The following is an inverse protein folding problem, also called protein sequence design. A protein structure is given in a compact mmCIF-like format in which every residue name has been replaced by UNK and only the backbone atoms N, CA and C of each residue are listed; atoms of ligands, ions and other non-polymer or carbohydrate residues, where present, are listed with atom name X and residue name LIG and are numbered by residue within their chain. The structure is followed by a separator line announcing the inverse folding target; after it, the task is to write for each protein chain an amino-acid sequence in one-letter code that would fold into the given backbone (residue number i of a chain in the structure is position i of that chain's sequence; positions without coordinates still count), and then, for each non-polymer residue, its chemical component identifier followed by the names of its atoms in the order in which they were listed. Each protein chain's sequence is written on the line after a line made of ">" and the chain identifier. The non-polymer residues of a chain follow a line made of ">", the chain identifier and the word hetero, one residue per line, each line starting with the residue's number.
data_IF_063614610593
#
_entry.id   IF_063614610593
#
_cell.length_a   1.000
_cell.length_b   1.000
_cell.length_c   1.000
_cell.angle_alpha   90.00
_cell.angle_beta   90.00
_cell.angle_gamma   90.00
#
_symmetry.space_group_name_H-M   'P 1'
#
loop_
_entity.id
_entity.type
_entity.pdbx_description
1 polymer ?
#
# COMPACT_ATOMS: atom_id res chain seq x y z
N UNK A 1 15.92 -14.53 11.08
CA UNK A 1 14.65 -13.51 11.45
C UNK A 1 13.73 -13.80 10.62
N UNK A 2 12.69 -14.58 10.78
CA UNK A 2 11.32 -14.24 10.48
C UNK A 2 10.89 -12.91 10.31
N UNK A 3 10.84 -12.39 8.38
CA UNK A 3 10.26 -11.69 8.05
C UNK A 3 9.50 -10.37 8.64
N UNK A 4 10.80 -9.40 8.89
CA UNK A 4 9.87 -7.84 9.58
C UNK A 4 9.17 -7.23 7.96
N UNK A 5 9.06 -7.87 7.07
CA UNK A 5 7.91 -7.28 5.97
C UNK A 5 6.75 -7.76 6.19
N UNK A 6 5.39 -7.16 6.37
CA UNK A 6 4.15 -7.68 6.40
C UNK A 6 3.88 -7.76 5.01
N UNK A 7 4.83 -8.03 4.04
CA UNK A 7 4.33 -9.03 2.75
C UNK A 7 5.10 -10.32 2.91
N UNK A 8 3.67 -11.30 2.78
CA UNK A 8 3.62 -12.78 2.28
C UNK A 8 4.62 -13.48 1.80
N UNK A 9 5.13 -12.10 0.35
CA UNK A 9 5.76 -12.68 -0.45
C UNK A 9 6.74 -11.71 -0.63
N UNK A 10 8.38 -12.19 -0.41
CA UNK A 10 9.24 -11.67 -0.81
C UNK A 10 9.20 -11.01 -2.36
N UNK A 11 9.60 -9.88 -2.14
CA UNK A 11 10.14 -9.02 -3.43
C UNK A 11 11.67 -8.76 -3.39
N UNK A 12 11.76 -9.37 -4.86
CA UNK A 12 13.63 -8.43 -4.83
C UNK A 12 13.48 -6.77 -4.59
N UNK A 13 14.48 -6.56 -3.53
CA UNK A 13 14.00 -4.42 -3.12
C UNK A 13 14.89 -3.97 -4.40
N UNK A 14 16.03 -4.92 -5.22
CA UNK A 14 16.67 -4.38 -6.25
C UNK A 14 15.89 -3.83 -7.55
N UNK A 15 14.61 -3.96 -7.38
CA UNK A 15 13.84 -4.14 -8.79
C UNK A 15 12.67 -2.81 -8.32
N UNK A 16 12.62 -2.32 -10.08
CA UNK A 16 11.85 -1.05 -9.66
C UNK A 16 10.48 -1.10 -9.17
N UNK A 17 10.23 -0.47 -7.98
CA UNK A 17 9.11 -0.55 -7.33
C UNK A 17 7.42 -0.65 -8.55
N UNK A 18 7.96 0.09 -9.59
CA UNK A 18 6.85 0.23 -10.52
C UNK A 18 6.62 -1.72 -11.21
N UNK A 19 7.59 -2.58 -11.19
CA UNK A 19 7.62 -3.70 -12.06
C UNK A 19 6.96 -5.24 -11.13
N UNK A 20 6.59 -4.91 -10.11
CA UNK A 20 6.05 -5.77 -9.21
C UNK A 20 5.14 -6.01 -8.28
N UNK A 21 3.79 -6.46 -8.24
CA UNK A 21 2.74 -5.74 -7.16
C UNK A 21 3.21 -6.41 -5.80
N UNK A 22 2.97 -5.01 -4.91
CA UNK A 22 3.26 -5.81 -3.64
C UNK A 22 2.23 -6.21 -2.85
N UNK A 23 1.71 -7.00 -2.49
CA UNK A 23 0.89 -7.86 -1.81
C UNK A 23 1.09 -7.80 -0.21
N UNK A 24 -0.38 -7.03 0.00
CA UNK A 24 -0.38 -7.51 1.37
C UNK A 24 -1.18 -8.11 2.54
N UNK A 25 -1.43 -8.30 3.48
CA UNK A 25 -2.72 -8.83 4.45
C UNK A 25 -3.58 -8.56 4.78
N UNK A 26 -4.57 -8.78 4.60
CA UNK A 26 -5.76 -8.04 5.39
C UNK A 26 -6.00 -7.49 6.41
N UNK A 27 -5.06 -8.33 7.42
CA UNK A 27 -5.00 -7.82 8.81
C UNK A 27 -4.09 -6.14 8.98
N UNK A 28 -3.09 -6.45 8.17
CA UNK A 28 -2.53 -4.77 8.11
C UNK A 28 -2.65 -3.67 7.03
N UNK A 29 -3.39 -4.26 6.01
CA UNK A 29 -3.52 -2.89 5.31
C UNK A 29 -5.00 -3.16 4.99
N UNK A 30 -6.19 -2.23 5.29
CA UNK A 30 -7.58 -2.13 5.03
C UNK A 30 -7.91 -1.68 3.73
N UNK A 31 -6.81 -1.62 2.68
CA UNK A 31 -7.19 -2.17 1.21
C UNK A 31 -7.51 -3.21 0.74
N UNK A 32 -6.61 -4.25 1.39
CA UNK A 32 -6.95 -5.50 0.93
C UNK A 32 -8.24 -6.34 1.77
N UNK A 33 -9.03 -6.47 0.85
CA UNK A 33 -10.99 -6.68 0.62
C UNK A 33 -10.69 -8.30 0.81
N UNK A 34 -10.87 -9.06 1.96
CA UNK A 34 -11.80 -10.25 2.29
C UNK A 34 -12.95 -10.58 1.70
N UNK A 35 -12.54 -11.93 0.49
CA UNK A 35 -13.48 -12.16 0.18
C UNK A 35 -14.06 -14.21 0.18
N UNK A 36 -15.30 -14.00 0.20
CA UNK A 36 -15.84 -15.29 0.41
C UNK A 36 -16.81 -15.66 -0.80
N UNK A 37 -16.73 -16.96 -1.20
CA UNK A 37 -17.77 -17.64 -2.22
C UNK A 37 -19.04 -17.92 -1.19
N UNK A 38 -20.06 -17.58 -1.74
CA UNK A 38 -21.54 -17.57 -1.19
C UNK A 38 -22.02 -18.30 -2.58
N UNK A 39 -22.99 -19.17 -1.69
CA UNK A 39 -24.28 -19.60 -2.55
C UNK A 39 -25.41 -18.44 -2.77
N UNK A 40 -25.67 -18.31 -4.15
CA UNK A 40 -26.35 -17.27 -4.17
C UNK A 40 -27.42 -18.15 -5.35
N UNK A 41 -28.66 -17.52 -4.75
CA UNK A 41 -30.43 -17.85 -5.86
C UNK A 41 -29.89 -17.41 -7.20
N UNK A 42 -29.73 -17.95 -8.39
CA UNK A 42 -29.10 -17.65 -9.57
C UNK A 42 -30.70 -16.81 -9.97
N UNK A 43 -32.03 -17.04 -9.55
CA UNK A 43 -33.00 -15.97 -9.93
C UNK A 43 -33.00 -14.74 -9.24
N UNK A 44 -32.02 -14.28 -8.05
CA UNK A 44 -32.67 -12.90 -7.32
C UNK A 44 -31.35 -11.74 -8.83
N UNK A 45 -32.30 -11.17 -8.65
CA UNK A 45 -32.20 -10.37 -10.07
C UNK A 45 -30.86 -8.81 -9.15
N UNK A 46 -30.71 -9.09 -7.86
CA UNK A 46 -29.70 -8.18 -7.14
C UNK A 46 -27.75 -8.92 -7.05
N UNK A 47 -28.30 -10.30 -7.50
CA UNK A 47 -26.49 -11.15 -7.83
C UNK A 47 -26.33 -11.24 -8.73
N UNK A 48 -25.29 -10.41 -8.67
CA UNK A 48 -23.72 -10.01 -9.71
C UNK A 48 -22.63 -11.06 -9.91
N UNK A 49 -22.63 -12.34 -10.47
CA UNK A 49 -22.11 -13.33 -10.11
C UNK A 49 -20.23 -12.79 -11.19
N UNK A 50 -19.16 -12.95 -10.39
CA UNK A 50 -17.72 -12.35 -10.94
C UNK A 50 -17.10 -13.84 -11.08
N UNK A 51 -16.01 -13.55 -12.29
CA UNK A 51 -15.32 -14.37 -12.57
C UNK A 51 -13.95 -13.74 -12.44
N UNK A 52 -13.55 -14.22 -11.49
CA UNK A 52 -12.38 -13.31 -10.19
C UNK A 52 -10.94 -13.66 -11.45
N UNK A 53 -10.85 -15.05 -11.72
CA UNK A 53 -9.52 -15.55 -12.53
C UNK A 53 -9.55 -15.04 -13.86
N UNK A 54 -10.81 -14.73 -14.68
CA UNK A 54 -10.99 -14.12 -15.70
C UNK A 54 -10.83 -12.24 -16.28
N UNK A 55 -10.71 -11.79 -14.61
CA UNK A 55 -10.12 -10.73 -14.80
C UNK A 55 -8.68 -10.00 -15.89
N UNK A 56 -9.16 -8.77 -16.43
CA UNK A 56 -7.73 -8.49 -17.23
C UNK A 56 -6.77 -7.83 -16.50
N UNK A 57 -5.33 -8.06 -16.79
CA UNK A 57 -4.65 -8.02 -15.67
C UNK A 57 -4.15 -8.19 -14.36
N UNK A 58 -5.35 -9.45 -13.94
CA UNK A 58 -4.78 -9.93 -12.85
C UNK A 58 -3.94 -10.75 -12.48
N UNK A 59 -3.04 -10.36 -11.46
CA UNK A 59 -1.69 -11.16 -10.86
C UNK A 59 -2.53 -11.90 -9.56
N UNK A 60 -2.13 -12.76 -9.57
CA UNK A 60 -2.74 -13.73 -8.45
C UNK A 60 -1.09 -14.74 -8.06
N UNK A 61 -1.53 -14.85 -6.31
CA UNK A 61 -0.36 -15.68 -5.71
C UNK A 61 -1.39 -16.40 -4.85
N UNK A 62 -0.54 -17.78 -4.76
CA UNK A 62 -0.89 -18.42 -3.49
C UNK A 62 0.09 -18.35 -2.34
N UNK A 63 -0.26 -17.89 -1.44
CA UNK A 63 0.53 -18.08 0.26
C UNK A 63 0.62 -19.50 0.79
N UNK A 64 1.72 -19.63 1.55
CA UNK A 64 2.06 -21.10 2.01
C UNK A 64 1.21 -21.79 2.78
N UNK A 65 -0.18 -21.21 2.75
CA UNK A 65 -1.40 -21.72 3.32
C UNK A 65 -2.11 -22.43 2.03
N UNK A 66 -2.40 -22.05 1.04
CA UNK A 66 -2.81 -22.14 -0.11
C UNK A 66 -3.80 -21.13 -0.38
N UNK A 67 -4.08 -19.77 0.65
CA UNK A 67 -4.58 -18.93 0.19
C UNK A 67 -4.46 -18.05 -0.90
N UNK A 68 -6.01 -17.56 -1.63
CA UNK A 68 -5.11 -17.00 -3.10
C UNK A 68 -5.35 -15.07 -2.70
N UNK A 69 -4.50 -14.56 -3.27
CA UNK A 69 -4.73 -13.33 -3.26
C UNK A 69 -4.20 -12.82 -5.04
N UNK A 70 -5.12 -11.78 -4.92
CA UNK A 70 -5.65 -10.85 -6.39
C UNK A 70 -4.86 -9.75 -6.25
N UNK A 71 -4.46 -9.24 -7.47
CA UNK A 71 -3.56 -7.85 -6.93
C UNK A 71 -3.59 -7.51 -8.73
N UNK A 72 -5.78 -6.97 -8.87
CA UNK A 72 -6.02 -6.30 -9.79
C UNK A 72 -6.10 -4.81 -10.08
N UNK A 73 -5.57 -4.47 -11.51
CA UNK A 73 -5.53 -3.36 -11.86
C UNK A 73 -6.17 -2.83 -13.32
N UNK A 74 -7.13 -2.16 -13.03
CA UNK A 74 -8.17 -2.23 -14.31
C UNK A 74 -8.11 -0.20 -15.17
N UNK A 75 -6.65 0.35 -14.42
CA UNK A 75 -6.46 1.21 -14.37
C UNK A 75 -5.19 2.12 -13.84
N UNK A 76 -5.55 3.23 -13.46
CA UNK A 76 -4.58 4.07 -12.56
C UNK A 76 -4.48 3.51 -10.92
N UNK A 77 -5.95 2.64 -10.59
CA UNK A 77 -5.96 1.83 -9.21
C UNK A 77 -5.71 0.62 -8.73
N UNK A 78 -4.64 -0.15 -8.17
CA UNK A 78 -4.69 -1.19 -7.96
C UNK A 78 -6.06 -1.54 -7.02
N UNK A 79 -6.42 -2.85 -7.04
CA UNK A 79 -7.20 -3.31 -6.10
C UNK A 79 -6.48 -4.83 -5.24
N UNK A 80 -6.77 -5.18 -4.14
CA UNK A 80 -6.04 -6.04 -3.59
C UNK A 80 -7.17 -6.86 -2.98
N UNK A 81 -7.21 -8.07 -3.16
CA UNK A 81 -8.66 -8.69 -2.37
C UNK A 81 -7.56 -10.85 -2.25
N UNK A 82 -8.36 -11.26 -0.99
CA UNK A 82 -7.73 -12.30 -0.72
C UNK A 82 -8.88 -12.70 -0.23
N UNK A 83 -8.98 -14.95 -1.00
CA UNK A 83 -9.71 -15.72 -0.48
C UNK A 83 -8.67 -16.66 0.26
N UNK A 84 -9.29 -17.01 1.45
CA UNK A 84 -9.18 -18.13 2.66
C UNK A 84 -8.41 -19.49 0.92
N UNK A 85 -9.39 -19.57 0.16
CA UNK A 85 -9.90 -20.58 -0.85
C UNK A 85 -9.62 -19.90 -1.94
N UNK A 86 -9.03 -20.96 -3.10
CA UNK A 86 -9.36 -20.79 -4.73
C UNK A 86 -10.32 -20.09 -5.19
N UNK A 87 -10.29 -19.42 -6.24
CA UNK A 87 -11.79 -18.97 -6.25
C UNK A 87 -12.17 -20.21 -7.40
N UNK A 88 -13.30 -20.23 -7.51
CA UNK A 88 -14.19 -21.18 -8.79
C UNK A 88 -13.43 -20.30 -10.11
N UNK A 89 -13.44 -21.84 -10.95
CA UNK A 89 -12.49 -20.86 -12.24
C UNK A 89 -13.83 -20.66 -13.58
N UNK A 90 -15.15 -19.88 -13.08
CA UNK A 90 -16.22 -19.71 -13.52
C UNK A 90 -16.79 -18.29 -12.25
N UNK A 91 -17.88 -18.05 -13.10
CA UNK A 91 -18.71 -17.09 -12.23
C UNK A 91 -19.34 -17.49 -10.93
N UNK A 92 -18.98 -16.68 -10.13
CA UNK A 92 -19.43 -17.58 -8.23
C UNK A 92 -19.83 -15.76 -8.01
N UNK A 93 -20.53 -16.12 -7.10
CA UNK A 93 -21.40 -14.63 -6.01
C UNK A 93 -20.32 -14.62 -4.76
N UNK A 94 -20.02 -13.58 -4.32
CA UNK A 94 -18.99 -13.38 -3.23
C UNK A 94 -19.88 -12.40 -2.50
N UNK A 95 -18.92 -12.45 -0.71
CA UNK A 95 -19.68 -11.97 0.47
C UNK A 95 -18.13 -11.31 0.70
N UNK A 96 -18.40 -10.03 1.28
CA UNK A 96 -16.96 -9.49 1.55
C UNK A 96 -17.28 -9.50 3.62
N UNK A 97 -15.91 -9.96 3.49
CA UNK A 97 -16.28 -10.07 5.19
C UNK A 97 -15.38 -8.99 6.13
N UNK A 98 -16.12 -7.90 6.39
CA UNK A 98 -15.23 -6.70 6.79
C UNK A 98 -14.82 -6.78 8.84
N UNK A 99 -13.89 -6.87 9.06
CA UNK A 99 -13.48 -6.67 10.80
C UNK A 99 -14.22 -5.49 11.17
N UNK A 100 -15.37 -5.38 12.59
CA UNK A 100 -15.26 -4.36 12.64
C UNK A 100 -14.56 -3.57 13.61
N UNK A 101 -13.14 -2.92 13.33
CA UNK A 101 -12.39 -1.75 13.66
C UNK A 101 -12.35 -0.31 13.73
N UNK A 102 -11.11 -0.22 14.27
CA UNK A 102 -10.83 1.17 14.03
C UNK A 102 -10.49 1.32 12.38
N UNK A 103 -10.42 0.82 11.66
CA UNK A 103 -10.41 0.98 10.32
C UNK A 103 -11.41 0.60 9.51
N UNK A 104 -12.77 0.67 9.77
CA UNK A 104 -13.86 -0.10 9.01
C UNK A 104 -14.58 0.94 8.08
N UNK A 105 -13.85 2.18 8.08
CA UNK A 105 -14.26 3.34 7.27
C UNK A 105 -13.60 3.02 5.93
N UNK A 106 -12.19 2.82 5.93
CA UNK A 106 -11.23 2.44 5.37
C UNK A 106 -11.56 1.24 4.25
N UNK A 107 -12.09 0.32 5.06
CA UNK A 107 -12.29 -1.12 4.16
C UNK A 107 -13.48 -0.79 3.57
N UNK A 108 -14.78 -0.31 4.08
CA UNK A 108 -15.55 -0.36 3.64
C UNK A 108 -15.43 0.50 2.17
N UNK A 109 -14.61 1.68 2.52
CA UNK A 109 -14.19 2.31 0.84
C UNK A 109 -13.65 1.97 0.04
N UNK A 110 -12.29 0.79 0.42
CA UNK A 110 -11.88 -0.02 -0.75
C UNK A 110 -12.84 -1.14 -0.90
N UNK A 111 -13.85 -1.20 -0.63
CA UNK A 111 -15.08 -2.57 -1.08
C UNK A 111 -15.61 -1.51 -1.87
N UNK A 112 -16.14 -0.65 -1.81
CA UNK A 112 -16.85 0.29 -2.41
C UNK A 112 -16.55 0.56 -4.04
N UNK A 113 -15.00 1.07 -3.48
CA UNK A 113 -14.03 1.04 -5.08
C UNK A 113 -13.80 -0.30 -5.76
N UNK A 114 -13.41 -1.39 -4.98
CA UNK A 114 -13.30 -2.58 -5.72
C UNK A 114 -14.87 -2.95 -6.35
N UNK A 115 -16.02 -3.28 -5.87
CA UNK A 115 -16.87 -3.31 -6.18
C UNK A 115 -17.48 -2.18 -7.44
N UNK A 116 -17.21 -0.44 -7.52
CA UNK A 116 -17.54 0.14 -8.72
C UNK A 116 -16.13 -0.29 -9.89
N UNK A 117 -15.03 -0.46 -9.67
CA UNK A 117 -14.32 -0.95 -10.75
C UNK A 117 -14.98 -2.97 -11.14
N UNK A 118 -15.44 -3.58 -10.37
CA UNK A 118 -15.87 -4.93 -11.04
C UNK A 118 -17.32 -4.54 -12.09
N UNK A 119 -17.94 -3.92 -11.50
CA UNK A 119 -18.65 -3.18 -12.08
C UNK A 119 -18.81 -2.11 -13.35
N UNK A 120 -17.62 -1.85 -14.24
CA UNK A 120 -17.23 -1.25 -14.97
C UNK A 120 -17.97 0.42 -14.33
N UNK A 121 -17.71 0.83 -12.96
CA UNK A 121 -18.59 1.89 -12.69
C UNK A 121 -17.03 3.02 -12.16
N UNK A 122 -16.90 4.31 -12.43
CA UNK A 122 -16.22 5.14 -12.13
C UNK A 122 -15.55 4.50 -10.61
N UNK A 123 -14.64 3.98 -10.02
CA UNK A 123 -14.25 4.04 -8.55
C UNK A 123 -14.13 5.65 -7.38
N UNK A 124 -14.11 6.27 -8.43
CA UNK A 124 -14.23 7.80 -7.37
C UNK A 124 -12.83 8.01 -7.01
N UNK A 125 -12.80 9.05 -5.89
CA UNK A 125 -11.65 9.58 -5.51
C UNK A 125 -11.57 8.39 -4.01
N UNK A 126 -9.84 8.40 -3.86
CA UNK A 126 -9.77 7.55 -3.00
C UNK A 126 -9.53 8.57 -1.51
N UNK A 127 -10.29 8.53 -0.75
CA UNK A 127 -10.70 9.66 0.30
C UNK A 127 -8.99 9.82 1.24
N UNK A 128 -8.79 8.87 1.87
CA UNK A 128 -7.43 8.39 2.27
C UNK A 128 -5.91 8.68 1.62
N UNK A 129 -6.40 9.41 -0.20
CA UNK A 129 -5.22 9.38 -0.47
C UNK A 129 -4.40 10.83 0.40
N UNK A 130 -2.88 10.25 0.97
CA UNK A 130 -1.80 11.25 0.83
C UNK A 130 -2.09 13.15 -0.06
N UNK A 131 -2.15 13.80 0.72
CA UNK A 131 -2.00 14.92 0.45
C UNK A 131 -0.70 15.16 -0.11
N UNK A 132 -0.87 16.32 -1.03
CA UNK A 132 0.41 16.24 -2.52
C UNK A 132 1.73 16.80 -1.46
N UNK A 133 1.64 17.47 -0.52
CA UNK A 133 2.57 18.02 0.25
C UNK A 133 3.19 16.87 1.02
N UNK A 134 2.24 15.88 1.73
CA UNK A 134 3.03 14.72 2.65
C UNK A 134 3.27 13.48 1.54
N UNK A 135 2.88 13.32 0.08
CA UNK A 135 3.59 12.59 -0.90
C UNK A 135 5.06 12.72 -1.03
N UNK A 136 5.13 14.56 -1.02
CA UNK A 136 6.75 15.09 -1.41
C UNK A 136 7.40 14.76 -0.60
N UNK A 137 7.17 15.15 0.72
CA UNK A 137 7.56 14.95 2.14
C UNK A 137 7.73 13.36 2.09
N UNK A 138 7.13 12.58 2.00
CA UNK A 138 7.69 11.18 2.04
C UNK A 138 8.92 10.58 0.77
N UNK A 139 8.89 11.21 -0.15
CA UNK A 139 9.43 11.19 -1.16
C UNK A 139 11.31 12.12 -1.10
N UNK A 140 10.98 12.54 -0.20
CA UNK A 140 12.23 13.50 0.30
C UNK A 140 12.73 12.46 1.17
N UNK A 141 12.34 11.86 2.54
CA UNK A 141 12.09 10.94 3.27
C UNK A 141 13.34 9.73 2.27
N UNK A 142 12.54 8.96 1.68
CA UNK A 142 13.19 7.98 0.72
C UNK A 142 14.40 8.45 0.01
N UNK A 143 14.13 9.14 -0.27
CA UNK A 143 15.75 9.85 -0.91
C UNK A 143 16.95 10.13 -0.01
N UNK A 144 16.59 10.81 0.86
CA UNK A 144 17.36 11.20 2.17
C UNK A 144 18.34 9.59 2.58
N UNK A 145 17.24 8.79 2.58
CA UNK A 145 17.83 7.25 3.38
C UNK A 145 18.78 6.79 2.32
N UNK A 146 18.52 7.07 0.85
CA UNK A 146 18.97 6.03 0.09
C UNK A 146 20.72 7.04 -0.14
N UNK A 147 20.21 8.42 0.00
CA UNK A 147 21.85 9.09 -0.32
C UNK A 147 22.39 8.79 0.64
N UNK A 148 21.89 8.87 2.29
CA UNK A 148 22.98 7.95 3.63
C UNK A 148 23.23 6.58 3.18
N UNK A 149 22.28 5.52 2.82
CA UNK A 149 22.82 4.59 2.51
C UNK A 149 24.16 4.49 1.28
N UNK A 150 23.75 5.65 0.52
CA UNK A 150 25.46 5.55 -0.36
C UNK A 150 26.20 6.50 0.17
N UNK A 151 26.54 6.91 1.65
CA UNK A 151 27.56 7.74 2.02
C UNK A 151 27.86 8.98 1.79
N UNK A 152 26.24 9.57 1.13
CA UNK A 152 26.71 11.15 1.04
C UNK A 152 26.46 12.00 2.45
N UNK A 153 27.21 13.00 2.52
CA UNK A 153 26.81 13.48 3.83
C UNK A 153 25.44 14.73 4.06
N UNK A 154 25.05 14.89 5.32
CA UNK A 154 24.25 15.86 5.76
C UNK A 154 24.19 16.88 4.91
N UNK A 155 25.28 17.70 4.56
CA UNK A 155 25.26 18.71 3.60
C UNK A 155 24.95 18.40 2.35
N UNK A 156 25.63 17.60 1.59
CA UNK A 156 25.47 17.24 0.39
C UNK A 156 24.14 16.92 0.42
N UNK A 157 23.02 16.29 0.98
CA UNK A 157 21.72 15.97 1.41
C UNK A 157 21.08 17.46 1.20
N UNK A 158 21.52 18.37 1.99
CA UNK A 158 21.19 19.63 2.21
C UNK A 158 21.13 20.45 0.97
N UNK A 159 22.53 20.48 0.24
CA UNK A 159 22.12 20.55 -0.87
C UNK A 159 21.48 20.54 -2.15
N UNK A 160 21.18 19.33 -2.11
CA UNK A 160 20.53 18.32 -3.56
C UNK A 160 19.04 18.31 -2.97
N UNK A 161 18.67 18.02 -2.03
CA UNK A 161 17.43 18.01 -1.49
C UNK A 161 16.54 19.18 -1.00
N UNK A 162 17.18 20.26 -0.41
CA UNK A 162 16.56 21.35 0.64
C UNK A 162 17.33 22.72 -0.28
N UNK A 163 18.18 22.83 -1.43
CA UNK A 163 18.50 23.68 -2.04
C UNK A 163 19.39 24.57 -1.06
N UNK A 164 19.83 23.85 0.00
CA UNK A 164 21.12 24.67 0.39
C UNK A 164 22.56 24.98 -0.12
N UNK A 165 22.57 26.08 -0.41
CA UNK A 165 23.91 27.20 -1.00
C UNK A 165 25.05 27.69 0.07
N UNK A 166 26.08 27.53 0.32
CA UNK A 166 26.71 28.74 1.43
C UNK A 166 28.16 27.87 1.67
N UNK A 167 28.85 28.39 2.16
CA UNK A 167 30.04 28.03 2.73
C UNK A 167 30.38 27.22 4.10
N UNK A 168 31.23 26.24 4.61
CA UNK A 168 31.05 25.98 6.08
C UNK A 168 30.47 26.60 6.98
N UNK A 169 30.75 27.78 7.14
CA UNK A 169 30.42 28.41 8.35
C UNK A 169 29.33 28.84 8.28
N UNK A 170 28.30 29.04 6.84
CA UNK A 170 26.87 29.12 6.60
C UNK A 170 26.02 28.06 7.49
N UNK A 171 26.78 26.67 7.00
CA UNK A 171 26.14 25.66 7.12
C UNK A 171 25.78 24.53 8.80
N UNK A 172 27.29 25.39 9.57
CA UNK A 172 26.72 24.59 10.83
C UNK A 172 25.52 25.09 11.98
N UNK A 173 25.21 26.74 11.31
CA UNK A 173 23.70 27.12 11.77
C UNK A 173 22.58 27.13 11.25
N UNK A 174 22.94 27.01 9.78
CA UNK A 174 22.08 26.85 8.94
C UNK A 174 20.56 25.50 9.47
N UNK A 175 19.42 25.84 9.22
CA UNK A 175 17.71 25.04 10.02
C UNK A 175 18.05 23.88 8.84
N UNK A 176 18.47 23.21 7.71
CA UNK A 176 18.10 22.47 6.87
C UNK A 176 19.16 21.42 7.17
N UNK A 177 20.01 21.74 7.91
CA UNK A 177 21.14 20.47 8.36
C UNK A 177 19.98 19.66 9.46
N UNK A 178 19.45 20.26 10.36
CA UNK A 178 17.93 19.34 11.13
C UNK A 178 17.22 19.18 10.48
N UNK A 179 16.28 19.59 9.40
CA UNK A 179 15.89 18.88 8.56
C UNK A 179 16.01 17.93 7.65
N UNK A 180 17.12 17.75 6.85
CA UNK A 180 17.92 16.76 6.63
C UNK A 180 17.98 15.51 7.62
N UNK A 181 18.62 15.69 8.91
CA UNK A 181 18.80 14.87 9.70
C UNK A 181 16.92 14.13 10.10
N UNK A 182 16.19 15.08 10.60
CA UNK A 182 14.92 14.40 10.54
C UNK A 182 14.34 13.77 9.40
N UNK A 183 14.59 13.98 8.00
CA UNK A 183 14.21 12.95 7.03
C UNK A 183 14.99 11.87 6.96
N UNK A 184 16.65 11.91 7.45
CA UNK A 184 16.93 10.36 7.63
C UNK A 184 16.28 9.66 8.64
N UNK A 185 16.13 10.31 9.51
CA UNK A 185 15.64 9.61 10.77
C UNK A 185 14.51 8.77 10.66
N UNK A 186 13.27 9.82 9.80
CA UNK A 186 12.30 9.21 9.34
C UNK A 186 12.24 7.87 8.63
N UNK A 187 13.43 8.29 7.39
CA UNK A 187 13.24 7.25 6.98
C UNK A 187 13.76 5.87 7.53
N UNK A 188 14.60 6.41 8.45
CA UNK A 188 15.24 4.95 9.08
C UNK A 188 14.27 4.10 10.57
N UNK A 189 12.76 5.06 10.15
CA UNK A 189 12.32 4.75 10.93
C UNK A 189 10.72 4.01 10.47
N UNK A 190 10.62 4.36 8.94
CA UNK A 190 10.00 3.47 8.00
C UNK A 190 10.30 2.22 7.90
N UNK A 191 11.79 1.84 7.00
CA UNK A 191 12.56 1.08 6.99
C UNK A 191 12.59 -0.17 8.12
N UNK A 192 12.14 0.13 9.42
CA UNK A 192 12.36 -0.64 10.56
C UNK A 192 11.04 -0.87 10.73
N UNK A 193 10.10 -1.05 9.75
CA UNK A 193 8.74 -1.07 10.60
C UNK A 193 7.21 0.06 10.20
N UNK A 194 8.12 1.16 10.44
CA UNK A 194 6.88 2.26 10.99
C UNK A 194 6.40 2.50 9.32
N UNK A 195 6.62 2.06 8.11
CA UNK A 195 5.98 2.28 6.63
C UNK A 195 4.41 1.40 7.56
N UNK A 196 4.13 0.83 8.33
CA UNK A 196 2.75 0.23 8.35
C UNK A 196 1.86 1.48 8.76
N UNK A 197 1.97 2.57 9.33
CA UNK A 197 1.55 3.28 9.73
C UNK A 197 0.96 4.46 8.33
N UNK A 198 1.80 3.99 7.39
CA UNK A 198 1.03 4.49 5.77
C UNK A 198 -0.17 3.93 5.48
N UNK A 199 -0.02 2.83 5.64
CA UNK A 199 -0.98 2.00 5.16
C UNK A 199 -2.68 1.93 5.50
N UNK A 200 -2.86 2.77 6.64
CA UNK A 200 -3.63 3.10 7.22
C UNK A 200 -4.10 4.59 7.45
N UNK A 201 -3.40 5.43 6.90
CA UNK A 201 -3.19 7.02 6.32
C UNK A 201 -4.78 7.19 6.49
N UNK A 202 -5.31 7.89 7.17
CA UNK A 202 -5.01 9.45 7.72
C UNK A 202 -5.20 8.44 9.52
N UNK A 203 -5.40 7.33 9.56
CA UNK A 203 -5.79 6.96 10.98
C UNK A 203 -4.57 6.89 11.56
N UNK A 204 -4.30 6.76 12.72
CA UNK A 204 -2.89 6.80 13.35
C UNK A 204 -3.78 5.55 14.86
N UNK A 205 -3.06 4.36 14.66
CA UNK A 205 -3.22 3.29 15.48
C UNK A 205 -2.17 3.29 16.95
N UNK A 206 -2.58 3.40 18.24
CA UNK A 206 -1.69 3.78 19.22
C UNK A 206 -0.43 2.05 18.90
N UNK A 207 0.76 2.77 19.11
CA UNK A 207 1.41 1.48 19.20
C UNK A 207 1.12 0.44 20.76
N UNK A 208 1.05 -0.92 19.99
CA UNK A 208 1.42 -1.92 21.25
C UNK A 208 2.65 -2.02 21.67
#
# INVERSE_FOLDING_TARGET
>A
MPNDGVCDFPVDPAQPASRTPVFWIPELSPDVTELREALADADDPAVVPINLTELPDLVARLDEDEAWHGFWRPGSSAHQFWLPTHPPDGRATYVVILPFDKLLELRAEAVLRLWRALVGRPEGRRAHDFPQQTRDRHILILRALDGRADGASYRTLAEILLGFRGRKADWENDPRKNQVRRLVADGQYYVRGGYRDLLHYPIRLAKR
#
